data_IF_461527835774
#
_entry.id   IF_461527835774
#
_cell.length_a   1.000
_cell.length_b   1.000
_cell.length_c   1.000
_cell.angle_alpha   90.00
_cell.angle_beta   90.00
_cell.angle_gamma   90.00
#
_symmetry.space_group_name_H-M   'P 1'
#
loop_
_entity.id
_entity.type
_entity.pdbx_description
1 polymer ?
#
# COMPACT_ATOMS: atom_id res chain seq x y z
N UNK A 1 -12.33 0.26 -2.84
CA UNK A 1 -12.72 1.78 -3.26
C UNK A 1 -11.16 1.61 -3.14
N UNK A 2 -10.72 2.50 -4.09
CA UNK A 2 -9.95 3.80 -3.43
C UNK A 2 -10.16 4.39 -2.48
N UNK A 3 -9.62 4.93 -1.58
CA UNK A 3 -9.54 5.39 -0.33
C UNK A 3 -8.29 6.23 0.39
N UNK A 4 -8.85 7.14 0.96
CA UNK A 4 -7.54 8.01 1.49
C UNK A 4 -7.35 7.48 3.08
N UNK A 5 -5.75 7.43 3.13
CA UNK A 5 -5.37 6.56 4.60
C UNK A 5 -5.57 7.90 5.25
N UNK A 6 -6.17 7.79 6.55
CA UNK A 6 -6.37 8.66 7.69
C UNK A 6 -5.41 8.30 8.84
N UNK A 7 -4.16 9.40 9.13
CA UNK A 7 -3.08 9.11 9.93
C UNK A 7 -3.58 9.64 11.15
N UNK A 8 -4.57 10.20 11.41
CA UNK A 8 -5.16 10.47 12.88
C UNK A 8 -6.22 9.52 13.27
N UNK A 9 -7.15 8.92 12.65
CA UNK A 9 -7.83 7.39 13.03
C UNK A 9 -7.20 6.47 12.24
N UNK A 10 -6.53 5.71 12.80
CA UNK A 10 -5.86 4.48 12.23
C UNK A 10 -6.59 3.15 12.36
N UNK A 11 -6.74 2.82 10.88
CA UNK A 11 -7.79 2.09 10.80
C UNK A 11 -7.42 0.57 9.68
N UNK A 12 -7.37 -0.65 10.27
CA UNK A 12 -7.08 -1.72 9.37
C UNK A 12 -7.86 -2.27 8.01
N UNK A 13 -8.59 -1.20 7.69
CA UNK A 13 -9.16 -1.53 6.14
C UNK A 13 -8.25 -2.20 5.53
N UNK A 14 -8.58 -3.23 4.51
CA UNK A 14 -8.11 -3.66 3.32
C UNK A 14 -6.85 -4.09 3.69
N UNK A 15 -6.77 -4.62 5.21
CA UNK A 15 -5.37 -5.21 6.10
C UNK A 15 -5.98 -6.52 6.66
N UNK A 16 -7.35 -7.36 6.91
CA UNK A 16 -8.22 -7.84 7.57
C UNK A 16 -7.43 -9.28 7.22
N UNK A 17 -6.98 -9.26 6.34
CA UNK A 17 -6.78 -10.90 6.05
C UNK A 17 -5.03 -11.26 6.48
N UNK A 18 -4.36 -10.30 6.67
CA UNK A 18 -3.06 -10.15 7.50
C UNK A 18 -3.31 -10.55 8.89
N UNK A 19 -2.00 -11.30 9.09
CA UNK A 19 -1.57 -11.92 11.24
C UNK A 19 -1.55 -10.56 11.46
N UNK A 20 -0.69 -9.63 10.76
CA UNK A 20 -0.09 -8.31 11.24
C UNK A 20 -1.04 -6.89 11.10
N UNK A 21 -2.01 -7.23 10.47
CA UNK A 21 -3.19 -5.54 10.30
C UNK A 21 -2.63 -4.70 10.97
N UNK A 22 -2.47 -4.67 12.40
CA UNK A 22 -2.61 -3.60 13.25
C UNK A 22 -1.33 -2.66 12.84
N UNK A 23 -0.25 -3.92 12.72
CA UNK A 23 1.18 -3.24 11.97
C UNK A 23 1.53 -2.27 10.69
N UNK A 24 1.09 -3.58 10.06
CA UNK A 24 0.91 -2.61 9.01
C UNK A 24 0.05 -1.17 8.52
N UNK A 25 -1.25 -1.02 9.47
CA UNK A 25 -2.28 0.18 9.36
C UNK A 25 -1.24 1.24 9.95
N UNK A 26 -0.56 1.08 10.91
CA UNK A 26 0.75 1.81 11.74
C UNK A 26 1.50 2.20 10.60
N UNK A 27 1.97 1.13 9.80
CA UNK A 27 3.38 1.70 9.08
C UNK A 27 2.58 2.65 7.25
N UNK A 28 1.32 2.31 7.15
CA UNK A 28 0.68 2.93 6.24
C UNK A 28 -0.17 4.54 6.44
N UNK A 29 -0.36 4.87 7.86
CA UNK A 29 -0.24 5.89 8.25
C UNK A 29 0.66 7.27 8.35
N UNK A 30 1.47 5.85 8.80
CA UNK A 30 3.33 6.77 9.04
C UNK A 30 3.49 7.54 7.64
N UNK A 31 3.01 7.10 6.49
CA UNK A 31 3.46 7.09 4.87
C UNK A 31 2.42 8.55 4.77
N UNK A 32 1.17 8.13 4.82
CA UNK A 32 0.01 9.14 4.98
C UNK A 32 0.22 10.05 5.48
N UNK A 33 0.82 10.71 6.78
CA UNK A 33 1.42 12.08 7.31
C UNK A 33 2.23 12.40 7.03
N UNK A 34 3.36 11.37 5.99
CA UNK A 34 4.59 11.86 5.76
C UNK A 34 4.44 12.84 4.34
N UNK A 35 3.14 12.19 3.93
CA UNK A 35 3.02 12.73 2.29
C UNK A 35 1.93 14.28 2.37
N UNK A 36 1.50 14.31 3.35
CA UNK A 36 0.30 15.12 3.68
C UNK A 36 1.26 16.73 4.45
N UNK A 37 2.23 15.87 5.37
CA UNK A 37 3.09 17.28 6.00
C UNK A 37 4.22 18.00 5.21
N UNK A 38 4.95 17.00 4.30
CA UNK A 38 5.89 17.13 3.64
C UNK A 38 5.32 17.69 1.98
N UNK A 39 4.68 17.51 1.25
CA UNK A 39 4.11 17.71 -0.27
C UNK A 39 2.57 18.35 -0.09
N UNK A 40 1.39 18.25 1.27
CA UNK A 40 0.15 18.70 1.10
C UNK A 40 -0.92 17.63 0.37
N UNK A 41 0.05 16.50 0.03
CA UNK A 41 -0.70 15.70 -0.58
C UNK A 41 -1.76 14.22 0.01
N UNK A 42 -2.88 14.10 -0.05
CA UNK A 42 -3.58 13.01 0.07
C UNK A 42 -3.41 11.62 -0.26
N UNK A 43 -2.61 10.66 0.67
CA UNK A 43 -2.41 9.62 0.33
C UNK A 43 -3.47 8.60 0.39
N UNK A 44 -3.67 7.89 -0.77
CA UNK A 44 -4.44 7.01 -1.46
C UNK A 44 -4.39 5.66 -1.90
N UNK A 45 -5.36 4.64 -1.61
CA UNK A 45 -4.73 3.15 -1.53
C UNK A 45 -5.68 2.76 -2.39
N UNK A 46 -5.47 1.87 -3.12
CA UNK A 46 -6.54 0.70 -4.10
C UNK A 46 -6.34 -0.82 -4.00
N UNK A 47 -7.36 -1.12 -3.92
CA UNK A 47 -7.06 -3.17 -3.38
C UNK A 47 -6.25 -3.37 -4.54
N UNK A 48 -5.34 -4.54 -4.49
CA UNK A 48 -4.68 -4.67 -5.49
C UNK A 48 -5.32 -5.41 -6.07
N UNK A 49 -6.27 -6.61 -6.47
CA UNK A 49 -7.06 -7.16 -7.03
C UNK A 49 -8.12 -5.90 -8.44
N UNK A 50 -8.30 -4.67 -7.98
CA UNK A 50 -8.55 -3.48 -9.09
C UNK A 50 -7.59 -2.90 -9.51
N UNK A 51 -6.22 -3.37 -8.96
CA UNK A 51 -4.56 -2.52 -9.83
C UNK A 51 -3.78 -3.32 -10.72
N UNK A 52 -4.46 -4.43 -11.11
CA UNK A 52 -3.75 -5.16 -11.82
C UNK A 52 -2.55 -5.09 -12.16
N UNK A 53 -3.06 -4.06 -13.73
CA UNK A 53 -1.70 -3.37 -14.60
C UNK A 53 -0.90 -2.99 -13.58
N UNK A 54 -0.60 -2.34 -12.72
CA UNK A 54 0.47 -1.56 -11.93
C UNK A 54 0.74 -2.52 -11.16
N UNK A 55 0.03 -3.57 -10.37
CA UNK A 55 0.75 -4.80 -10.10
C UNK A 55 1.95 -5.68 -11.11
N UNK A 56 1.36 -6.07 -11.91
CA UNK A 56 2.08 -6.49 -12.78
C UNK A 56 3.35 -5.73 -13.50
N UNK A 57 3.21 -4.38 -13.61
CA UNK A 57 4.42 -3.45 -14.03
C UNK A 57 5.13 -3.43 -12.91
N UNK A 58 4.84 -3.49 -11.89
CA UNK A 58 5.97 -3.90 -10.81
C UNK A 58 6.82 -5.20 -10.46
N UNK A 59 5.92 -5.26 -11.03
CA UNK A 59 6.50 -7.62 -11.28
C UNK A 59 7.65 -7.09 -11.93
N UNK A 60 7.50 -6.41 -12.93
CA UNK A 60 8.07 -6.84 -14.16
C UNK A 60 9.10 -6.18 -14.14
N UNK A 61 9.15 -4.74 -13.42
CA UNK A 61 10.58 -4.12 -12.72
C UNK A 61 11.46 -4.79 -11.87
N UNK A 62 10.92 -5.46 -10.97
CA UNK A 62 11.55 -6.13 -10.13
C UNK A 62 12.37 -7.19 -10.76
N UNK A 63 11.63 -8.03 -11.53
CA UNK A 63 12.48 -9.18 -11.79
C UNK A 63 13.60 -8.63 -13.22
N UNK A 64 12.97 -7.10 -13.99
CA UNK A 64 13.80 -7.28 -14.86
C UNK A 64 14.76 -6.28 -14.58
N UNK A 65 14.97 -5.64 -13.53
CA UNK A 65 16.21 -4.80 -12.86
C UNK A 65 16.74 -5.15 -11.98
N UNK A 66 16.47 -5.84 -10.58
CA UNK A 66 17.31 -6.40 -9.79
C UNK A 66 16.58 -8.21 -9.60
N UNK A 67 16.18 -8.92 -10.43
CA UNK A 67 15.91 -10.08 -10.49
C UNK A 67 15.76 -10.78 -9.34
N UNK A 68 14.33 -9.96 -8.87
CA UNK A 68 13.34 -10.55 -7.90
C UNK A 68 12.22 -10.95 -8.04
N UNK A 69 11.75 -12.45 -8.04
CA UNK A 69 10.24 -12.56 -8.28
C UNK A 69 9.58 -12.76 -6.61
N UNK A 70 8.44 -12.00 -6.33
CA UNK A 70 8.12 -12.37 -5.32
C UNK A 70 7.02 -13.22 -5.22
N UNK A 71 6.82 -14.60 -4.68
CA UNK A 71 6.12 -15.49 -4.88
C UNK A 71 4.73 -15.32 -4.17
N UNK A 72 4.52 -14.99 -3.13
CA UNK A 72 3.44 -14.09 -2.61
C UNK A 72 1.59 -13.29 -3.07
N UNK A 73 0.49 -14.14 -2.64
CA UNK A 73 -0.23 -13.16 -3.18
C UNK A 73 -0.87 -12.02 -2.75
N UNK A 74 -0.83 -10.57 -3.00
CA UNK A 74 -0.91 -9.81 -2.76
C UNK A 74 -2.83 -9.32 -2.11
#
# INVERSE_FOLDING_TARGET
MTYTVDFTNVSTVGLESSPVAPALAGLRANEARYFKNKYGHDFTVKPAAKAKRMVAYVHKILKQERDLEIASEP
#
